data_IF_059500787009
#
_entry.id   IF_059500787009
#
_cell.length_a   1.000
_cell.length_b   1.000
_cell.length_c   1.000
_cell.angle_alpha   90.00
_cell.angle_beta   90.00
_cell.angle_gamma   90.00
#
_symmetry.space_group_name_H-M   'P 1'
#
loop_
_entity.id
_entity.type
_entity.pdbx_description
1 polymer ?
#
# COMPACT_ATOMS: atom_id res chain seq x y z
N UNK A 1 -14.82 -2.97 -20.77
CA UNK A 1 -15.11 -2.27 -19.17
C UNK A 1 -13.49 -2.62 -18.42
N UNK A 2 -13.43 -3.40 -18.30
CA UNK A 2 -12.32 -3.65 -17.43
C UNK A 2 -10.96 -2.87 -17.79
N UNK A 3 -10.23 -3.36 -18.95
CA UNK A 3 -9.25 -2.54 -19.78
C UNK A 3 -9.62 -0.51 -19.54
N UNK A 4 -10.80 -0.43 -19.43
CA UNK A 4 -11.25 1.28 -19.61
C UNK A 4 -11.05 1.81 -17.64
N UNK A 5 -11.19 0.51 -17.12
CA UNK A 5 -10.96 0.94 -15.84
C UNK A 5 -9.90 1.06 -15.34
N UNK A 6 -8.89 -0.30 -15.69
CA UNK A 6 -7.56 0.27 -15.02
C UNK A 6 -7.01 1.34 -15.83
N UNK A 7 -7.10 1.13 -17.61
CA UNK A 7 -6.56 2.54 -17.83
C UNK A 7 -6.59 4.17 -16.69
N UNK A 8 -7.79 3.90 -16.53
CA UNK A 8 -8.44 5.26 -15.56
C UNK A 8 -7.58 4.97 -14.73
N UNK A 9 -7.47 3.96 -13.62
CA UNK A 9 -6.94 3.98 -12.22
C UNK A 9 -5.71 4.40 -12.68
N UNK A 10 -5.00 3.24 -13.47
CA UNK A 10 -3.42 3.70 -13.60
C UNK A 10 -2.73 5.41 -14.06
N UNK A 11 -3.37 5.72 -14.70
CA UNK A 11 -3.35 7.40 -15.02
C UNK A 11 -3.65 8.48 -13.68
N UNK A 12 -4.52 8.02 -12.50
CA UNK A 12 -5.11 8.71 -11.57
C UNK A 12 -3.74 8.29 -10.51
N UNK A 13 -3.57 6.90 -10.17
CA UNK A 13 -2.60 6.34 -9.56
C UNK A 13 -1.06 6.38 -9.55
N UNK A 14 -1.05 6.52 -10.66
CA UNK A 14 0.54 6.19 -11.56
C UNK A 14 1.08 5.00 -11.96
N UNK A 15 1.86 4.92 -12.42
CA UNK A 15 2.06 3.57 -13.30
C UNK A 15 2.72 2.68 -12.12
N UNK A 16 3.18 2.67 -11.06
CA UNK A 16 3.47 1.53 -9.46
C UNK A 16 2.18 1.74 -8.55
N UNK A 17 0.94 1.46 -9.69
CA UNK A 17 -0.12 0.84 -9.21
C UNK A 17 -0.56 -0.92 -9.67
N UNK A 18 -0.43 -1.76 -8.98
CA UNK A 18 -0.19 -2.88 -9.10
C UNK A 18 -2.21 -3.33 -9.35
N UNK A 19 -2.31 -3.99 -10.10
CA UNK A 19 -3.57 -3.68 -10.49
C UNK A 19 -4.25 -5.05 -11.01
N UNK A 20 -4.79 -6.10 -10.28
CA UNK A 20 -5.30 -8.02 -10.35
C UNK A 20 -6.19 -7.88 -10.83
N UNK A 21 -6.63 -8.56 -11.83
CA UNK A 21 -8.06 -9.05 -12.46
C UNK A 21 -8.32 -10.62 -12.02
N UNK A 22 -9.05 -10.52 -11.88
CA UNK A 22 -9.94 -12.09 -11.13
C UNK A 22 -11.23 -12.34 -12.01
N UNK A 23 -11.42 -13.18 -12.49
CA UNK A 23 -12.45 -13.47 -13.40
C UNK A 23 -14.02 -14.22 -12.57
N UNK A 24 -13.83 -14.41 -11.63
CA UNK A 24 -15.04 -14.73 -10.79
C UNK A 24 -14.78 -14.17 -9.39
N UNK A 25 -15.59 -13.83 -8.10
CA UNK A 25 -15.56 -13.79 -6.97
C UNK A 25 -14.72 -14.91 -6.05
N UNK A 26 -15.03 -16.27 -6.68
CA UNK A 26 -14.40 -17.66 -6.43
C UNK A 26 -12.71 -17.45 -6.30
N UNK A 27 -12.37 -16.75 -7.57
CA UNK A 27 -11.15 -16.62 -8.20
C UNK A 27 -10.50 -15.67 -7.38
N UNK A 28 -11.11 -14.48 -7.18
CA UNK A 28 -10.43 -13.90 -6.00
C UNK A 28 -10.47 -14.08 -4.15
N UNK A 29 -11.36 -14.94 -3.72
CA UNK A 29 -11.28 -15.24 -2.64
C UNK A 29 -10.75 -16.56 -2.43
N UNK A 30 -9.73 -17.28 -3.64
CA UNK A 30 -9.40 -18.35 -3.51
C UNK A 30 -8.18 -17.37 -3.09
N UNK A 31 -7.44 -16.50 -3.92
CA UNK A 31 -6.03 -15.65 -3.65
C UNK A 31 -5.76 -14.95 -2.47
N UNK A 32 -6.86 -14.73 -2.11
CA UNK A 32 -6.94 -13.15 -1.18
C UNK A 32 -6.83 -13.58 0.35
N UNK A 33 -6.34 -12.52 0.70
CA UNK A 33 -5.07 -12.47 2.40
C UNK A 33 -5.77 -11.10 2.58
N UNK A 34 -6.24 -10.77 4.09
CA UNK A 34 -6.10 -9.72 4.92
C UNK A 34 -5.03 -8.54 4.53
N UNK A 35 -5.17 -7.24 3.85
CA UNK A 35 -3.45 -6.30 3.20
C UNK A 35 -3.66 -6.71 2.10
N UNK A 36 -4.07 -8.28 1.22
CA UNK A 36 -3.32 -7.63 0.17
C UNK A 36 -3.57 -6.79 -1.08
N UNK A 37 -4.86 -5.90 -0.51
CA UNK A 37 -5.30 -4.90 -1.69
C UNK A 37 -5.82 -3.78 -0.80
N UNK A 38 -5.76 -2.55 -1.00
CA UNK A 38 -6.27 -1.34 -0.89
C UNK A 38 -7.66 -0.91 -1.14
N UNK A 39 -7.84 -1.40 -1.85
CA UNK A 39 -9.45 -1.37 -2.91
C UNK A 39 -9.32 -2.47 -3.77
N UNK A 40 -10.56 -2.86 -3.53
CA UNK A 40 -11.27 -4.11 -4.58
C UNK A 40 -12.23 -3.63 -5.00
N UNK A 41 -12.49 -3.64 -6.63
CA UNK A 41 -13.92 -2.77 -7.39
C UNK A 41 -14.44 -4.41 -7.27
N UNK A 42 -15.61 -4.85 -7.14
CA UNK A 42 -16.43 -5.77 -7.27
C UNK A 42 -17.47 -5.46 -8.22
N UNK A 43 -17.73 -6.21 -9.66
CA UNK A 43 -18.92 -6.31 -9.93
C UNK A 43 -20.45 -6.79 -8.95
N UNK A 44 -20.85 -6.21 -9.22
CA UNK A 44 -22.36 -7.15 -8.51
C UNK A 44 -22.68 -8.45 -8.87
N UNK A 45 -22.99 -8.16 -10.28
CA UNK A 45 -23.71 -9.20 -11.13
C UNK A 45 -22.10 -9.97 -11.72
N UNK A 46 -21.64 -11.03 -11.53
CA UNK A 46 -20.82 -11.70 -12.29
C UNK A 46 -21.58 -13.64 -11.81
N UNK A 47 -20.95 -14.16 -12.97
CA UNK A 47 -21.11 -15.67 -12.56
C UNK A 47 -21.09 -16.14 -11.05
N UNK A 48 -21.48 -16.84 -10.98
CA UNK A 48 -21.32 -17.95 -9.30
C UNK A 48 -21.59 -16.79 -8.36
N UNK A 49 -20.72 -16.72 -7.62
CA UNK A 49 -21.01 -15.67 -6.47
C UNK A 49 -21.51 -14.31 -6.70
N UNK A 50 -22.27 -13.10 -6.43
CA UNK A 50 -22.76 -12.32 -6.31
C UNK A 50 -21.45 -11.46 -6.04
N UNK A 51 -21.25 -9.96 -6.33
CA UNK A 51 -20.29 -9.23 -5.78
C UNK A 51 -20.48 -8.68 -4.09
N UNK A 52 -21.73 -8.53 -3.94
CA UNK A 52 -22.14 -8.62 -2.15
C UNK A 52 -21.64 -9.79 -1.65
N UNK A 53 -22.00 -10.91 -1.79
CA UNK A 53 -21.92 -11.82 -1.10
C UNK A 53 -19.96 -11.61 -0.82
N UNK A 54 -19.30 -11.71 -1.56
CA UNK A 54 -17.71 -11.52 -1.91
C UNK A 54 -17.64 -10.61 -0.99
N UNK A 55 -18.19 -9.02 -1.31
CA UNK A 55 -17.64 -7.87 -0.02
C UNK A 55 -18.14 -8.39 1.08
N UNK A 56 -19.21 -9.21 1.77
CA UNK A 56 -19.21 -9.75 3.21
C UNK A 56 -18.35 -10.59 3.77
N UNK A 57 -17.72 -11.24 2.81
CA UNK A 57 -16.78 -12.23 2.96
C UNK A 57 -15.77 -11.61 3.02
N UNK A 58 -15.10 -10.31 2.09
CA UNK A 58 -14.20 -9.49 2.34
C UNK A 58 -13.95 -9.00 3.90
N UNK A 59 -14.62 -8.19 4.03
CA UNK A 59 -15.60 -7.62 5.26
C UNK A 59 -15.39 -8.27 6.74
N UNK A 60 -15.69 -9.65 6.53
CA UNK A 60 -15.24 -10.42 7.82
C UNK A 60 -14.05 -10.53 8.01
N UNK A 61 -13.16 -10.67 7.13
CA UNK A 61 -12.01 -10.84 7.37
C UNK A 61 -10.72 -10.02 7.38
N UNK A 62 -11.00 -8.83 6.80
CA UNK A 62 -10.33 -7.36 6.75
C UNK A 62 -11.35 -6.01 6.67
N UNK A 63 -11.64 -5.31 7.88
CA UNK A 63 -12.28 -4.26 8.11
C UNK A 63 -11.75 -2.88 7.22
N UNK A 64 -10.68 -3.07 6.92
CA UNK A 64 -9.58 -1.97 6.24
C UNK A 64 -9.63 -1.61 4.70
N UNK A 65 -9.67 -2.83 4.33
CA UNK A 65 -9.85 -2.86 2.81
C UNK A 65 -11.18 -2.07 2.18
N UNK A 66 -10.43 -1.38 1.17
CA UNK A 66 -12.03 -0.38 0.83
C UNK A 66 -12.20 -1.10 -0.61
N UNK A 67 -13.64 -1.35 -0.48
CA UNK A 67 -14.33 -1.96 -1.07
C UNK A 67 -15.22 -0.49 -2.36
N UNK A 68 -15.37 -1.38 -3.49
CA UNK A 68 -16.15 -0.31 -4.43
C UNK A 68 -17.35 -1.53 -5.63
N UNK A 69 -18.30 -1.05 -5.57
CA UNK A 69 -18.79 -1.50 -6.60
C UNK A 69 -18.98 -1.17 -8.07
N UNK A 70 -18.55 -1.59 -9.17
CA UNK A 70 -18.93 -1.79 -10.82
C UNK A 70 -19.95 -1.88 -11.31
N UNK A 71 -21.16 -0.93 -11.37
CA UNK A 71 -22.52 -1.92 -12.03
C UNK A 71 -23.07 -0.96 -12.90
N UNK A 72 -23.93 -1.61 -14.09
CA UNK A 72 -25.07 -0.64 -14.66
C UNK A 72 -26.23 -0.77 -14.33
N UNK A 73 -26.79 -1.13 -12.95
CA UNK A 73 -27.79 -1.00 -12.17
C UNK A 73 -27.61 -0.48 -10.76
N UNK A 74 -28.41 0.28 -10.64
CA UNK A 74 -28.87 1.46 -8.81
C UNK A 74 -29.50 0.57 -7.69
N UNK A 75 -29.77 -0.86 -8.49
CA UNK A 75 -31.02 -1.98 -7.49
C UNK A 75 -29.89 -1.88 -6.13
N UNK A 76 -28.67 -1.96 -5.97
CA UNK A 76 -28.44 -2.65 -4.53
C UNK A 76 -27.76 -1.42 -3.78
N UNK A 77 -27.75 -0.27 -4.11
CA UNK A 77 -26.66 1.19 -3.52
C UNK A 77 -27.17 0.91 -1.90
N UNK A 78 -28.29 0.74 -1.63
CA UNK A 78 -29.03 0.37 0.08
C UNK A 78 -28.25 -0.67 0.25
N UNK A 79 -27.88 -2.02 -0.08
CA UNK A 79 -27.26 -3.01 0.43
C UNK A 79 -25.65 -2.84 0.49
N UNK A 80 -25.14 -2.20 0.03
CA UNK A 80 -23.92 -1.56 -0.50
C UNK A 80 -23.26 -1.01 1.08
N UNK A 81 -24.65 -0.44 1.40
CA UNK A 81 -24.00 0.24 2.69
C UNK A 81 -23.82 -0.50 4.26
N UNK A 82 -24.18 -1.93 3.94
CA UNK A 82 -24.52 -2.73 5.08
C UNK A 82 -22.67 -3.28 4.91
N UNK A 83 -22.34 -3.64 3.96
CA UNK A 83 -20.60 -4.01 4.18
C UNK A 83 -19.37 -2.72 3.75
N UNK A 84 -20.12 -1.62 3.96
CA UNK A 84 -19.24 -0.47 4.06
C UNK A 84 -18.52 -0.20 2.53
N UNK A 85 -19.23 -0.32 1.66
CA UNK A 85 -18.48 0.09 0.35
C UNK A 85 -18.90 1.60 0.43
N UNK A 86 -17.30 1.95 -0.22
CA UNK A 86 -17.02 3.71 -0.24
C UNK A 86 -17.49 4.07 -1.41
N UNK A 87 -17.82 3.22 -2.72
CA UNK A 87 -18.06 3.92 -3.86
C UNK A 87 -18.87 2.65 -4.60
N UNK A 88 -20.02 3.66 -5.52
CA UNK A 88 -20.47 2.95 -6.28
C UNK A 88 -20.21 3.53 -7.81
N UNK A 89 -19.72 2.70 -8.75
CA UNK A 89 -19.20 3.15 -9.84
C UNK A 89 -19.71 2.34 -11.15
N UNK A 90 -20.66 3.46 -12.05
CA UNK A 90 -21.54 3.37 -12.88
C UNK A 90 -20.70 2.95 -14.02
N UNK A 91 -21.39 1.40 -14.71
CA UNK A 91 -21.24 1.55 -16.22
C UNK A 91 -21.74 2.47 -17.14
N UNK A 92 -21.29 2.77 -18.11
CA UNK A 92 -20.08 2.78 -18.66
C UNK A 92 -18.76 3.76 -17.58
N UNK A 93 -17.70 3.18 -17.43
CA UNK A 93 -17.10 3.94 -16.46
C UNK A 93 -16.39 5.41 -17.64
N UNK A 94 -16.13 6.40 -16.44
CA UNK A 94 -16.24 8.01 -16.68
C UNK A 94 -14.77 8.03 -16.00
N UNK A 95 -13.68 8.87 -16.59
CA UNK A 95 -12.42 9.80 -15.95
C UNK A 95 -12.84 10.28 -14.27
N UNK A 96 -14.09 11.11 -14.33
CA UNK A 96 -14.58 12.25 -13.77
C UNK A 96 -15.42 10.81 -12.27
N UNK A 97 -16.08 9.97 -12.55
CA UNK A 97 -16.47 8.79 -11.56
C UNK A 97 -15.40 7.68 -10.75
N UNK A 98 -14.30 7.94 -12.00
CA UNK A 98 -12.83 7.22 -11.58
C UNK A 98 -12.46 8.07 -10.36
N UNK A 99 -12.21 9.38 -10.71
CA UNK A 99 -11.94 10.72 -9.66
C UNK A 99 -11.95 10.21 -8.53
N UNK A 100 -13.70 10.53 -8.17
CA UNK A 100 -14.52 10.89 -7.62
C UNK A 100 -14.82 9.87 -6.60
N UNK A 101 -14.86 8.55 -6.84
CA UNK A 101 -14.15 7.32 -5.94
C UNK A 101 -12.67 7.36 -5.46
N UNK A 102 -11.85 7.87 -5.91
CA UNK A 102 -10.76 7.89 -5.57
C UNK A 102 -10.18 9.28 -4.62
N UNK A 103 -10.76 10.50 -4.76
CA UNK A 103 -10.74 11.19 -3.96
C UNK A 103 -11.86 10.48 -2.80
N UNK A 104 -12.84 9.79 -2.46
CA UNK A 104 -13.81 9.80 -1.40
C UNK A 104 -13.29 8.68 -0.72
N UNK A 105 -12.11 7.39 -1.46
CA UNK A 105 -11.50 6.58 -0.82
C UNK A 105 -10.35 7.01 0.49
N UNK A 106 -10.02 8.28 0.28
CA UNK A 106 -9.13 8.92 1.01
C UNK A 106 -7.68 8.08 1.05
N UNK A 107 -7.44 7.80 -0.05
CA UNK A 107 -6.01 6.85 -0.15
C UNK A 107 -4.79 7.06 0.92
N UNK A 108 -4.84 8.55 0.95
CA UNK A 108 -3.70 9.21 1.71
C UNK A 108 -4.15 8.52 3.30
N UNK A 109 -5.65 8.72 3.44
CA UNK A 109 -5.53 8.34 4.85
C UNK A 109 -5.34 6.62 5.27
N UNK A 110 -5.97 5.62 4.26
CA UNK A 110 -5.22 4.56 4.33
C UNK A 110 -3.85 4.14 4.13
N UNK A 111 -3.05 4.96 3.57
CA UNK A 111 -1.85 5.09 3.28
C UNK A 111 -0.82 5.33 4.57
N UNK A 112 -1.66 6.15 5.60
CA UNK A 112 -1.37 6.49 7.00
C UNK A 112 -1.62 5.15 7.68
N UNK A 113 -2.65 4.87 7.33
CA UNK A 113 -3.30 3.87 8.61
C UNK A 113 -2.75 2.40 8.67
N UNK A 114 -1.85 2.35 7.15
CA UNK A 114 -1.54 0.99 6.86
C UNK A 114 -0.48 0.27 7.84
N UNK A 115 -1.19 -0.96 8.18
CA UNK A 115 -0.58 -2.22 9.32
C UNK A 115 0.34 -2.71 8.18
N UNK A 116 1.58 -3.22 9.17
CA UNK A 116 2.24 -4.48 8.24
C UNK A 116 2.53 -5.43 9.63
N UNK A 117 2.16 -6.82 9.13
CA UNK A 117 2.25 -7.76 9.92
C UNK A 117 3.71 -8.08 10.25
N UNK A 118 4.15 -8.07 10.97
CA UNK A 118 5.44 -8.85 11.57
C UNK A 118 5.57 -10.39 11.88
N UNK A 119 6.59 -10.93 11.82
CA UNK A 119 7.04 -12.47 11.54
C UNK A 119 6.55 -12.95 13.12
N UNK A 120 6.65 -12.19 14.07
CA UNK A 120 6.15 -12.57 15.77
C UNK A 120 4.72 -12.68 15.28
N UNK A 121 3.65 -11.74 14.44
CA UNK A 121 2.33 -12.34 14.17
C UNK A 121 1.74 -10.39 14.74
N UNK A 122 2.66 -9.62 15.51
CA UNK A 122 2.25 -8.42 15.40
C UNK A 122 2.17 -7.21 14.76
N UNK A 123 1.63 -6.60 14.98
CA UNK A 123 1.31 -5.14 14.20
C UNK A 123 1.89 -3.96 14.09
N UNK A 124 2.12 -3.37 13.07
CA UNK A 124 3.09 -1.79 13.27
C UNK A 124 2.78 -0.85 11.91
N UNK A 125 2.29 0.10 12.45
CA UNK A 125 1.43 1.45 11.43
C UNK A 125 2.63 1.25 10.30
N UNK A 126 3.08 1.09 8.82
CA UNK A 126 4.30 1.47 8.55
C UNK A 126 4.50 2.52 8.56
N UNK A 127 3.69 3.98 8.39
CA UNK A 127 4.40 5.16 8.24
C UNK A 127 4.79 5.34 9.31
N UNK A 128 5.23 4.69 10.68
CA UNK A 128 5.05 5.18 12.52
C UNK A 128 6.87 4.71 12.12
N UNK A 129 7.40 3.17 11.41
CA UNK A 129 8.71 3.05 11.52
C UNK A 129 9.48 4.31 10.28
N UNK A 130 10.26 4.86 10.86
CA UNK A 130 11.86 5.15 10.31
C UNK A 130 12.82 4.44 9.98
N UNK A 131 13.19 3.48 10.12
CA UNK A 131 14.07 2.38 9.93
C UNK A 131 14.14 1.24 10.79
N UNK A 132 14.72 0.47 9.98
CA UNK A 132 15.42 -1.21 10.90
C UNK A 132 16.48 -1.18 10.71
N UNK A 133 16.82 -2.44 11.97
CA UNK A 133 18.32 -2.01 12.00
C UNK A 133 18.51 -3.76 12.72
N UNK A 134 19.21 -4.38 12.59
CA UNK A 134 19.78 -5.39 12.57
C UNK A 134 21.16 -5.56 14.00
N UNK A 135 20.36 -6.10 15.04
CA UNK A 135 21.89 -6.76 15.77
C UNK A 135 21.80 -8.37 16.28
N UNK A 136 22.76 -8.52 15.26
CA UNK A 136 23.10 -10.17 15.58
C UNK A 136 21.49 -10.95 14.99
N UNK A 137 20.84 -11.54 16.04
CA UNK A 137 19.52 -11.69 16.05
C UNK A 137 18.21 -11.14 16.22
N UNK A 138 18.38 -10.16 16.60
CA UNK A 138 17.46 -9.15 16.78
C UNK A 138 17.29 -8.28 15.83
N UNK A 139 15.76 -7.75 15.23
CA UNK A 139 15.47 -6.53 14.38
C UNK A 139 15.02 -5.28 15.19
N UNK A 140 15.51 -4.43 15.40
CA UNK A 140 14.48 -3.24 15.93
C UNK A 140 14.07 -2.45 14.92
N UNK A 141 12.79 -1.97 15.02
CA UNK A 141 11.85 -1.53 13.89
C UNK A 141 11.93 0.12 14.87
N UNK A 142 12.80 1.50 14.35
CA UNK A 142 12.87 3.03 15.32
C UNK A 142 11.62 3.33 14.99
N UNK A 143 10.58 3.40 15.50
CA UNK A 143 8.97 4.27 15.05
C UNK A 143 9.05 5.18 16.21
N UNK A 144 8.35 5.92 15.55
CA UNK A 144 7.93 7.48 15.79
C UNK A 144 7.44 7.51 17.12
N UNK A 145 6.56 6.14 17.50
CA UNK A 145 5.53 5.93 18.77
C UNK A 145 6.35 5.05 20.07
N UNK A 146 7.81 4.71 19.67
CA UNK A 146 8.57 4.25 20.02
C UNK A 146 9.09 2.94 19.43
N UNK A 147 10.15 2.49 19.69
CA UNK A 147 11.05 1.23 19.35
C UNK A 147 10.55 -0.33 19.49
N UNK A 148 10.57 -0.94 18.41
CA UNK A 148 9.80 -1.96 18.84
C UNK A 148 11.18 -3.32 18.18
N UNK A 149 11.69 -3.92 19.49
CA UNK A 149 12.72 -4.90 19.00
C UNK A 149 12.18 -6.36 18.55
N UNK A 150 12.23 -6.94 17.54
CA UNK A 150 11.63 -8.40 17.26
C UNK A 150 12.94 -9.19 17.31
N UNK A 151 12.99 -10.50 18.14
CA UNK A 151 13.72 -11.84 17.99
C UNK A 151 13.50 -12.85 16.70
N UNK A 152 14.02 -11.88 15.67
CA UNK A 152 13.99 -12.67 14.43
C UNK A 152 15.26 -12.28 13.53
N UNK A 153 15.46 -13.39 12.14
CA UNK A 153 16.70 -12.36 11.11
C UNK A 153 16.10 -11.46 10.43
N UNK A 154 17.21 -10.37 10.46
CA UNK A 154 17.17 -9.61 8.97
C UNK A 154 16.32 -10.01 7.95
N UNK A 155 17.26 -10.79 7.38
CA UNK A 155 16.22 -11.78 5.85
C UNK A 155 14.79 -11.79 5.91
N UNK A 156 14.19 -11.71 7.26
CA UNK A 156 12.46 -12.02 7.55
C UNK A 156 11.96 -10.64 7.50
N UNK A 157 12.71 -9.43 7.89
CA UNK A 157 12.25 -8.33 7.63
C UNK A 157 12.16 -7.41 6.16
N UNK A 158 13.28 -7.92 5.91
CA UNK A 158 13.73 -6.25 4.99
C UNK A 158 13.33 -6.79 3.78
N UNK A 159 12.53 -7.78 3.12
CA UNK A 159 12.00 -8.11 1.86
C UNK A 159 9.94 -7.76 2.82
N UNK A 160 10.11 -7.72 3.16
CA UNK A 160 8.44 -7.38 4.10
C UNK A 160 8.56 -5.79 3.58
N UNK A 161 9.23 -5.06 4.46
CA UNK A 161 9.65 -3.87 4.13
C UNK A 161 9.62 -3.54 2.91
N UNK A 162 10.73 -3.92 2.04
CA UNK A 162 11.49 -3.49 1.17
C UNK A 162 10.20 -3.92 -0.15
N UNK A 163 9.31 -4.68 0.13
CA UNK A 163 7.68 -4.85 -0.99
C UNK A 163 7.21 -3.53 -1.02
N UNK A 164 7.72 -2.36 0.41
CA UNK A 164 7.07 -1.11 -0.21
C UNK A 164 8.25 -0.21 -0.91
N UNK A 165 7.64 0.99 -2.00
CA UNK A 165 8.76 1.38 -2.62
C UNK A 165 9.44 2.42 -1.75
N UNK A 166 8.93 3.56 -0.29
CA UNK A 166 9.11 3.72 0.39
C UNK A 166 10.38 3.07 1.32
N UNK A 167 10.53 2.28 1.07
CA UNK A 167 11.56 1.29 2.05
C UNK A 167 12.82 1.37 1.18
N UNK A 168 13.63 1.60 1.25
CA UNK A 168 15.20 0.74 0.51
C UNK A 168 16.32 0.30 1.89
N UNK A 169 16.49 -0.89 1.84
CA UNK A 169 18.11 -1.11 2.58
C UNK A 169 18.94 -0.48 1.53
N UNK A 170 20.03 0.26 3.18
CA UNK A 170 21.21 1.04 2.89
C UNK A 170 22.46 0.16 2.94
N UNK A 171 22.08 -0.37 4.16
CA UNK A 171 23.49 -1.27 4.04
C UNK A 171 22.95 -2.44 4.83
N UNK A 172 24.35 -3.29 4.92
CA UNK A 172 24.28 -4.79 5.86
C UNK A 172 23.32 -4.63 6.90
N UNK A 173 21.57 -4.74 7.51
CA UNK A 173 21.47 -5.11 8.28
C UNK A 173 20.12 -3.26 8.78
N UNK A 174 20.38 -3.10 7.51
CA UNK A 174 19.56 -1.46 7.73
C UNK A 174 18.82 -1.92 6.82
N UNK A 175 17.61 -1.12 6.80
CA UNK A 175 16.69 -0.70 5.89
C UNK A 175 15.76 0.88 6.15
N UNK A 176 16.01 1.69 5.65
CA UNK A 176 15.15 3.07 5.82
C UNK A 176 13.88 3.40 4.92
N UNK A 177 13.36 4.24 5.62
CA UNK A 177 11.89 4.74 5.18
C UNK A 177 12.16 6.17 4.59
N UNK A 178 11.89 6.41 3.50
CA UNK A 178 12.04 7.46 2.52
C UNK A 178 11.50 8.46 2.86
N UNK A 179 10.24 8.66 3.68
CA UNK A 179 9.64 9.42 3.87
C UNK A 179 10.57 10.30 5.14
N UNK A 180 10.87 9.53 5.88
CA UNK A 180 11.73 9.83 7.08
C UNK A 180 13.07 10.80 6.77
N UNK A 181 13.31 10.79 5.60
CA UNK A 181 14.41 11.03 5.11
C UNK A 181 14.56 12.79 5.02
N UNK A 182 15.27 13.49 5.38
CA UNK A 182 15.29 15.26 5.59
C UNK A 182 16.28 15.56 4.14
N UNK A 183 17.49 14.36 4.39
CA UNK A 183 18.61 15.23 3.25
C UNK A 183 19.16 13.74 3.19
N UNK A 184 20.39 13.94 2.37
CA UNK A 184 21.14 13.44 1.79
C UNK A 184 23.06 14.00 1.70
N UNK A 185 24.02 13.49 2.38
CA UNK A 185 25.47 14.33 2.28
C UNK A 185 26.07 12.75 2.13
N UNK A 186 26.27 12.94 0.80
CA UNK A 186 27.13 12.10 0.01
C UNK A 186 26.82 10.77 0.41
N UNK A 187 27.56 10.11 1.43
CA UNK A 187 26.67 8.22 1.31
C UNK A 187 26.41 8.54 2.73
N UNK A 188 25.68 9.16 3.53
CA UNK A 188 24.70 9.33 4.46
C UNK A 188 23.25 9.87 4.27
N UNK A 189 22.58 9.06 4.74
CA UNK A 189 21.57 9.83 4.74
C UNK A 189 21.16 10.85 6.49
N UNK A 190 20.26 11.71 6.44
CA UNK A 190 19.66 12.45 7.43
C UNK A 190 18.30 12.49 7.84
N UNK A 191 17.82 11.75 8.92
CA UNK A 191 16.90 11.43 9.24
C UNK A 191 16.10 13.20 9.24
N UNK A 192 14.88 13.13 9.69
CA UNK A 192 14.30 14.20 10.11
C UNK A 192 14.15 14.54 11.73
N UNK A 193 14.35 13.03 12.13
CA UNK A 193 14.79 13.65 14.00
C UNK A 193 16.63 13.48 14.05
N UNK A 194 17.18 13.82 13.07
CA UNK A 194 18.61 13.84 13.21
C UNK A 194 19.24 12.59 13.37
N UNK A 195 18.80 11.57 13.20
CA UNK A 195 19.48 10.55 12.88
C UNK A 195 20.15 10.35 11.12
N UNK A 196 21.42 9.81 11.51
CA UNK A 196 22.14 9.04 10.41
C UNK A 196 22.61 8.29 10.25
N UNK A 197 22.34 7.48 8.80
CA UNK A 197 22.15 6.12 8.73
C UNK A 197 23.12 6.20 7.51
N UNK A 198 24.57 5.57 7.19
CA UNK A 198 25.33 5.09 6.76
C UNK A 198 24.89 4.53 5.41
N UNK A 199 24.91 4.64 3.68
CA UNK A 199 24.92 4.06 3.08
C UNK A 199 26.77 3.05 2.56
N UNK A 200 25.92 1.76 2.39
CA UNK A 200 27.59 1.05 1.73
C UNK A 200 27.74 1.58 0.79
N UNK A 201 29.17 1.70 0.10
CA UNK A 201 29.76 2.36 -0.73
C UNK A 201 29.05 1.30 -2.14
N UNK A 202 29.23 -0.33 -1.76
CA UNK A 202 27.98 -1.13 -3.03
C UNK A 202 26.68 -0.48 -3.37
N UNK A 203 25.91 -0.48 -1.98
CA UNK A 203 24.65 0.03 -2.86
C UNK A 203 24.38 1.20 -3.05
N UNK A 204 25.65 2.42 -2.82
CA UNK A 204 25.29 3.91 -2.81
C UNK A 204 24.43 4.39 -4.54
N UNK A 205 24.75 3.66 -5.23
CA UNK A 205 24.32 3.91 -7.03
C UNK A 205 22.73 3.51 -6.51
N UNK A 206 22.77 2.43 -6.38
CA UNK A 206 21.25 1.92 -6.29
C UNK A 206 19.76 2.25 -5.30
N UNK A 207 20.66 2.43 -4.15
CA UNK A 207 20.10 3.62 -2.89
C UNK A 207 19.94 5.06 -3.51
N UNK A 208 20.59 5.95 -4.62
CA UNK A 208 20.19 6.80 -4.58
C UNK A 208 19.31 7.06 -5.83
N UNK A 209 19.25 5.76 -6.78
CA UNK A 209 18.20 5.76 -8.18
C UNK A 209 17.07 5.55 -7.16
N UNK A 210 16.92 4.42 -6.58
CA UNK A 210 15.83 4.76 -5.89
C UNK A 210 15.11 5.58 -4.97
N UNK A 211 15.92 6.16 -4.10
CA UNK A 211 15.16 7.29 -3.50
C UNK A 211 15.41 8.51 -4.48
N UNK A 212 15.64 9.05 -5.11
CA UNK A 212 15.54 9.56 -6.65
C UNK A 212 14.43 9.08 -7.37
N UNK A 213 13.60 8.50 -7.52
CA UNK A 213 12.71 7.64 -8.24
C UNK A 213 11.26 7.91 -7.24
N UNK A 214 11.72 7.78 -5.92
CA UNK A 214 10.52 7.99 -4.96
C UNK A 214 10.40 9.52 -4.88
N UNK A 215 11.48 10.08 -4.83
CA UNK A 215 11.08 11.80 -4.89
C UNK A 215 10.43 12.35 -5.62
N UNK A 216 10.62 11.80 -7.09
CA UNK A 216 9.94 12.26 -8.17
C UNK A 216 8.42 12.05 -8.48
N UNK A 217 8.18 10.89 -7.75
CA UNK A 217 6.99 10.59 -7.99
C UNK A 217 5.80 11.33 -6.76
N UNK A 218 7.05 11.33 -5.40
CA UNK A 218 5.86 12.38 -4.58
C UNK A 218 5.61 13.67 -5.12
N UNK A 219 6.58 14.28 -5.84
CA UNK A 219 6.63 15.74 -6.19
C UNK A 219 5.36 15.89 -7.64
N UNK A 220 5.22 15.00 -8.27
CA UNK A 220 4.18 14.55 -8.92
C UNK A 220 2.47 14.37 -8.42
N UNK A 221 2.58 13.39 -7.30
CA UNK A 221 1.77 13.34 -6.33
C UNK A 221 1.04 15.17 -5.49
N UNK A 222 1.55 15.71 -4.93
CA UNK A 222 1.56 16.66 -4.33
C UNK A 222 2.07 17.95 -5.33
N UNK A 223 1.06 17.65 -6.68
CA UNK A 223 0.94 18.88 -7.53
C UNK A 223 1.87 19.90 -8.25
N UNK A 224 2.97 19.62 -7.79
CA UNK A 224 3.99 20.42 -8.26
C UNK A 224 4.55 20.14 -9.67
N UNK A 225 4.09 21.07 -10.42
CA UNK A 225 4.75 21.39 -12.13
C UNK A 225 6.01 21.94 -11.75
#
# INVERSE_FOLDING_TARGET
ALAQLEQYLTEQLGRETEISHYGSGEALLADWRPGAFELVVLDIYMGGATGMEVARRLRADDGQVRLAFATSSNDFASESYEVGACYYLRKPFRPEGVRAMLERLDLEALERSRRLRLPDGSQVVLRSIRYAASDGHRVTLHCKDGDRTLRTSFAAVEPLLCAYPCFCGICRGVVVNFHEVAGRQEDVFLLKDGTRLPISRRRLREVQEAYSAFRFDRLRKDGVD
#
